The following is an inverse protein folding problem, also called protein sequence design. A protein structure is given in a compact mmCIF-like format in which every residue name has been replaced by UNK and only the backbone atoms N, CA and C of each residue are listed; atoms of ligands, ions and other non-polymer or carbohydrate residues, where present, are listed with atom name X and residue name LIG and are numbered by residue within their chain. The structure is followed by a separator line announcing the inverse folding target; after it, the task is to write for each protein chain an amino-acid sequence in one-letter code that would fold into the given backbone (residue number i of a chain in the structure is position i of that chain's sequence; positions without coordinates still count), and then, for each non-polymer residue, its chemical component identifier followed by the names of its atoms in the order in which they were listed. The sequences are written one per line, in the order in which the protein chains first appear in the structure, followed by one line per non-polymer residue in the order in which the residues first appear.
data_IF_913737790335
#
_entry.id   IF_913737790335
#
_cell.length_a   1.000
_cell.length_b   1.000
_cell.length_c   1.000
_cell.angle_alpha   90.00
_cell.angle_beta   90.00
_cell.angle_gamma   90.00
#
_symmetry.space_group_name_H-M   'P 1'
#
loop_
_entity.id
_entity.type
_entity.pdbx_description
1 polymer ?
#
# COMPACT_ATOMS: atom_id res chain seq x y z
N UNK A 1 -26.36 -20.51 -7.64
CA UNK A 1 -24.85 -21.35 -8.75
C UNK A 1 -24.62 -20.04 -9.74
N UNK A 2 -23.49 -19.55 -9.28
CA UNK A 2 -22.56 -18.62 -9.96
C UNK A 2 -22.77 -19.00 -11.57
N UNK A 3 -22.85 -17.68 -12.60
CA UNK A 3 -23.09 -18.45 -13.85
C UNK A 3 -21.60 -18.73 -14.64
N UNK A 4 -20.77 -19.71 -15.22
CA UNK A 4 -19.67 -20.01 -15.65
C UNK A 4 -18.89 -18.82 -15.70
N UNK A 5 -19.80 -17.92 -17.07
CA UNK A 5 -18.98 -17.10 -17.79
C UNK A 5 -18.71 -16.16 -16.62
N UNK A 6 -19.34 -15.46 -15.38
CA UNK A 6 -19.24 -14.58 -14.79
C UNK A 6 -18.58 -15.25 -13.43
N UNK A 7 -18.24 -16.57 -13.38
CA UNK A 7 -16.88 -17.22 -12.42
C UNK A 7 -15.62 -16.86 -13.14
N UNK A 8 -15.44 -17.12 -14.44
CA UNK A 8 -14.14 -16.75 -15.37
C UNK A 8 -13.86 -15.29 -15.32
N UNK A 9 -15.45 -14.29 -15.37
CA UNK A 9 -14.75 -12.58 -15.31
C UNK A 9 -14.16 -12.59 -13.88
N UNK A 10 -14.37 -13.24 -13.09
CA UNK A 10 -14.17 -13.11 -11.15
C UNK A 10 -12.58 -13.35 -11.35
N UNK A 11 -12.30 -14.67 -11.97
CA UNK A 11 -11.25 -15.42 -12.19
C UNK A 11 -9.95 -14.53 -12.87
N UNK A 12 -10.47 -13.78 -13.67
CA UNK A 12 -9.45 -13.38 -14.85
C UNK A 12 -9.77 -11.39 -13.53
N UNK A 13 -10.27 -10.97 -13.67
CA UNK A 13 -9.93 -10.09 -12.17
C UNK A 13 -9.59 -10.17 -11.58
N UNK A 14 -9.18 -11.31 -10.84
CA UNK A 14 -8.37 -11.11 -9.97
C UNK A 14 -7.00 -11.91 -10.02
N UNK A 15 -6.53 -11.98 -11.07
CA UNK A 15 -5.55 -12.90 -11.84
C UNK A 15 -4.68 -11.54 -12.02
N UNK A 16 -5.42 -10.53 -13.28
CA UNK A 16 -5.10 -9.55 -13.60
C UNK A 16 -4.57 -8.13 -12.11
N UNK A 17 -5.70 -8.25 -11.24
CA UNK A 17 -5.31 -7.56 -9.57
C UNK A 17 -3.73 -7.77 -9.30
N UNK A 18 -4.01 -9.31 -9.24
CA UNK A 18 -2.47 -10.49 -8.18
C UNK A 18 -1.04 -9.94 -9.37
N UNK A 19 -1.36 -9.95 -10.35
CA UNK A 19 -0.52 -9.64 -11.57
C UNK A 19 -0.16 -8.06 -11.65
N UNK A 20 -0.86 -7.03 -11.05
CA UNK A 20 -0.78 -5.70 -10.94
C UNK A 20 0.35 -5.43 -9.96
N UNK A 21 0.37 -6.22 -8.92
CA UNK A 21 0.31 -6.01 -7.53
C UNK A 21 1.80 -6.67 -7.74
N UNK A 22 2.04 -7.43 -8.79
CA UNK A 22 3.36 -7.98 -8.63
C UNK A 22 3.66 -9.53 -8.79
N UNK A 23 2.50 -9.68 -7.74
CA UNK A 23 2.48 -11.25 -8.08
C UNK A 23 3.01 -12.14 -9.32
N UNK A 24 3.82 -13.48 -9.01
CA UNK A 24 3.89 -14.32 -9.77
C UNK A 24 2.57 -15.21 -9.57
N UNK A 25 1.54 -15.08 -10.19
CA UNK A 25 0.72 -15.85 -10.44
C UNK A 25 0.48 -16.34 -12.01
N UNK A 26 0.17 -17.90 -11.83
CA UNK A 26 -0.24 -18.76 -13.08
C UNK A 26 -1.55 -19.47 -13.23
N UNK A 27 -2.24 -18.95 -13.87
CA UNK A 27 -3.71 -19.38 -13.99
C UNK A 27 -3.67 -19.90 -15.67
N UNK A 28 -4.84 -21.18 -15.59
CA UNK A 28 -4.92 -21.91 -16.94
C UNK A 28 -5.84 -21.00 -17.54
N UNK A 29 -5.30 -20.90 -19.11
CA UNK A 29 -6.09 -19.72 -19.90
C UNK A 29 -7.49 -20.10 -20.25
N UNK A 30 -8.00 -21.20 -20.17
CA UNK A 30 -9.21 -21.85 -19.84
C UNK A 30 -10.26 -20.86 -18.98
N UNK A 31 -9.65 -20.67 -17.64
CA UNK A 31 -10.02 -19.91 -16.66
C UNK A 31 -10.34 -18.58 -17.34
N UNK A 32 -9.55 -17.84 -18.02
CA UNK A 32 -9.34 -16.38 -17.88
C UNK A 32 -10.40 -16.15 -19.30
N UNK A 33 -10.99 -14.90 -19.36
CA UNK A 33 -11.52 -14.16 -20.25
C UNK A 33 -10.90 -13.16 -21.00
N UNK A 34 -10.16 -13.82 -22.13
CA UNK A 34 -9.17 -12.94 -23.30
C UNK A 34 -9.58 -12.11 -23.59
N UNK A 35 -11.15 -11.29 -24.06
CA UNK A 35 -11.14 -10.11 -24.45
C UNK A 35 -12.22 -9.31 -22.92
N UNK A 36 -11.94 -9.14 -22.23
CA UNK A 36 -11.73 -8.40 -21.02
C UNK A 36 -11.13 -7.58 -21.10
N UNK A 37 -11.74 -6.04 -20.99
CA UNK A 37 -11.00 -4.90 -21.01
C UNK A 37 -10.12 -4.41 -19.87
N UNK A 38 -8.90 -4.11 -20.40
CA UNK A 38 -8.08 -3.58 -19.04
C UNK A 38 -8.30 -3.33 -17.59
N UNK A 39 -7.94 -3.97 -16.76
CA UNK A 39 -8.15 -4.08 -15.39
C UNK A 39 -8.47 -2.85 -15.16
N UNK A 40 -10.02 -2.39 -14.44
CA UNK A 40 -10.85 -1.61 -14.73
C UNK A 40 -9.85 -0.82 -12.96
N UNK A 41 -9.97 0.42 -13.34
CA UNK A 41 -9.32 1.69 -12.50
C UNK A 41 -10.56 1.18 -11.25
N UNK A 42 -10.39 1.28 -10.21
CA UNK A 42 -11.01 1.01 -8.92
C UNK A 42 -12.12 1.99 -8.88
N UNK A 43 -13.60 1.87 -9.03
CA UNK A 43 -14.84 2.57 -9.03
C UNK A 43 -14.52 3.69 -8.23
N UNK A 44 -13.63 3.34 -7.20
CA UNK A 44 -13.91 4.17 -5.98
C UNK A 44 -12.28 4.85 -6.26
N UNK A 45 -11.85 6.07 -6.09
CA UNK A 45 -11.08 6.71 -5.99
C UNK A 45 -9.74 6.68 -4.87
N UNK A 46 -8.71 6.16 -4.77
CA UNK A 46 -7.66 5.99 -3.65
C UNK A 46 -7.91 6.83 -2.54
N UNK A 47 -8.56 8.11 -2.59
CA UNK A 47 -8.80 8.70 -1.82
C UNK A 47 -10.05 8.65 -0.78
N UNK A 48 -11.22 7.69 -1.90
CA UNK A 48 -12.16 7.57 -1.19
C UNK A 48 -12.43 6.00 -0.42
N UNK A 49 -11.64 5.24 -0.95
CA UNK A 49 -11.01 3.96 0.18
C UNK A 49 -10.32 4.30 1.20
N UNK A 50 -9.74 5.23 1.53
CA UNK A 50 -8.80 5.84 2.48
C UNK A 50 -9.52 6.30 3.73
N UNK A 51 -10.83 7.44 2.98
CA UNK A 51 -11.78 7.71 3.80
C UNK A 51 -12.87 6.58 4.45
N UNK A 52 -13.11 5.37 3.56
CA UNK A 52 -13.76 4.49 3.92
C UNK A 52 -13.05 3.47 5.08
N UNK A 53 -11.72 3.72 5.26
CA UNK A 53 -10.21 3.02 6.41
C UNK A 53 -10.49 3.75 7.69
N UNK A 54 -10.32 5.06 7.22
CA UNK A 54 -10.95 5.88 8.23
C UNK A 54 -11.88 5.67 9.11
N UNK A 55 -13.16 5.86 8.39
CA UNK A 55 -14.36 5.34 9.36
C UNK A 55 -14.46 3.88 10.04
N UNK A 56 -14.10 2.96 9.64
CA UNK A 56 -13.60 1.30 10.06
C UNK A 56 -13.01 1.50 11.54
N UNK A 57 -11.61 2.67 11.26
CA UNK A 57 -10.79 3.09 12.59
C UNK A 57 -11.89 3.66 13.20
N UNK A 58 -12.02 4.80 13.34
CA UNK A 58 -13.39 4.93 14.08
C UNK A 58 -14.35 4.24 14.91
N UNK A 59 -14.74 3.50 13.95
CA UNK A 59 -16.04 2.34 14.46
C UNK A 59 -15.19 1.08 15.21
N UNK A 60 -14.17 1.24 15.28
CA UNK A 60 -13.54 -0.40 15.77
C UNK A 60 -13.57 -0.20 17.14
N UNK A 61 -14.00 -1.37 17.45
CA UNK A 61 -14.58 -1.44 19.32
C UNK A 61 -13.79 -2.51 20.04
N UNK A 62 -12.54 -3.42 19.25
CA UNK A 62 -11.66 -4.23 19.12
C UNK A 62 -10.26 -3.67 18.99
N UNK A 63 -9.09 -4.07 19.45
CA UNK A 63 -7.55 -3.82 19.47
C UNK A 63 -7.43 -4.90 18.21
N UNK A 64 -7.76 -5.54 17.72
CA UNK A 64 -7.41 -6.31 16.81
C UNK A 64 -8.02 -5.68 15.06
N UNK A 65 -9.33 -5.24 15.56
CA UNK A 65 -9.35 -4.21 13.77
C UNK A 65 -8.69 -3.60 14.15
N UNK A 66 -8.27 -2.61 14.97
CA UNK A 66 -7.36 -1.48 14.61
C UNK A 66 -5.80 -1.83 14.23
N UNK A 67 -5.25 -2.78 14.63
CA UNK A 67 -4.24 -3.45 14.41
C UNK A 67 -4.38 -4.18 12.90
N UNK A 68 -5.67 -4.77 12.00
CA UNK A 68 -5.82 -5.01 11.11
C UNK A 68 -5.85 -3.83 9.86
N UNK A 69 -6.62 -2.66 10.47
CA UNK A 69 -6.61 -1.80 9.58
C UNK A 69 -5.23 -0.57 9.59
N UNK A 70 -4.30 -0.52 10.50
CA UNK A 70 -3.27 -0.11 10.43
C UNK A 70 -2.20 -1.09 10.14
N UNK A 71 -1.96 -2.08 9.97
CA UNK A 71 -1.51 -3.10 8.88
C UNK A 71 -1.64 -2.98 7.37
N UNK A 72 -2.52 -2.81 7.24
CA UNK A 72 -3.05 -2.01 5.69
C UNK A 72 -2.75 -0.90 5.49
N UNK A 73 -2.64 0.37 5.88
CA UNK A 73 -2.17 1.35 5.91
C UNK A 73 -0.41 1.57 5.87
N UNK A 74 0.63 0.47 6.99
CA UNK A 74 1.56 0.59 6.60
C UNK A 74 2.34 -0.89 6.13
N UNK A 75 1.59 -1.68 5.38
CA UNK A 75 2.16 -3.00 4.96
C UNK A 75 3.31 -2.78 4.30
N UNK A 76 4.30 -3.44 4.27
CA UNK A 76 5.86 -3.40 3.64
C UNK A 76 5.33 -3.93 2.14
N UNK A 77 5.75 -2.45 1.62
CA UNK A 77 5.86 -2.94 0.20
C UNK A 77 4.29 -2.59 -1.17
N UNK A 78 3.46 -2.40 -0.28
CA UNK A 78 2.22 -1.92 -0.64
C UNK A 78 1.67 -1.06 -0.07
N UNK A 79 1.75 -0.48 1.60
CA UNK A 79 1.48 0.43 2.07
C UNK A 79 1.35 1.89 1.47
N UNK A 80 0.18 2.17 2.11
CA UNK A 80 0.00 3.55 1.56
C UNK A 80 1.19 4.54 2.10
N UNK A 81 1.68 4.36 3.09
CA UNK A 81 2.79 5.70 3.83
C UNK A 81 4.16 5.20 2.65
N UNK A 82 4.27 3.85 2.80
CA UNK A 82 5.35 3.33 1.79
C UNK A 82 5.50 3.51 0.50
N UNK A 83 4.06 3.84 0.01
CA UNK A 83 3.90 4.23 -1.71
C UNK A 83 3.89 5.72 -1.72
N UNK A 84 3.80 6.35 -0.92
CA UNK A 84 3.87 8.23 -0.60
C UNK A 84 5.21 8.41 -0.24
N UNK A 85 6.14 7.89 0.73
CA UNK A 85 7.46 7.39 0.53
C UNK A 85 7.91 7.41 -0.94
N UNK A 86 7.76 6.45 -1.41
CA UNK A 86 8.41 6.28 -3.20
C UNK A 86 7.69 7.47 -4.12
N UNK A 87 6.75 7.79 -3.97
CA UNK A 87 6.47 9.00 -4.88
C UNK A 87 7.47 10.05 -4.33
N UNK A 88 7.74 10.61 -3.48
CA UNK A 88 8.76 11.64 -2.99
C UNK A 88 9.89 11.76 -3.54
N UNK A 89 10.18 10.60 -3.56
CA UNK A 89 12.11 10.16 -3.50
C UNK A 89 11.88 10.39 -5.20
N UNK A 90 10.70 9.28 -5.86
CA UNK A 90 10.84 9.34 -7.30
C UNK A 90 10.75 10.96 -7.98
N UNK A 91 10.20 11.74 -7.37
CA UNK A 91 10.10 13.42 -7.59
C UNK A 91 10.95 13.87 -7.49
N UNK A 92 12.10 13.56 -6.24
CA UNK A 92 13.16 14.25 -6.04
C UNK A 92 14.13 14.42 -6.69
N UNK A 93 14.03 12.44 -7.16
CA UNK A 93 15.20 11.97 -8.67
C UNK A 93 15.18 12.93 -9.68
N UNK A 94 13.29 12.71 -10.08
CA UNK A 94 12.86 13.84 -11.67
C UNK A 94 13.60 15.35 -11.53
N UNK A 95 13.32 15.77 -9.91
CA UNK A 95 14.04 16.98 -10.41
C UNK A 95 15.18 17.22 -10.09
N UNK A 96 16.09 16.07 -9.73
CA UNK A 96 17.42 17.01 -9.99
C UNK A 96 18.21 16.03 -11.23
N UNK A 97 16.90 15.57 -12.19
CA UNK A 97 17.72 15.22 -13.69
C UNK A 97 17.56 17.28 -14.26
N UNK A 98 17.49 17.56 -13.97
CA UNK A 98 17.69 19.01 -14.38
C UNK A 98 18.64 20.16 -14.39
N UNK A 99 19.23 19.53 -13.18
CA UNK A 99 20.75 20.50 -12.30
C UNK A 99 20.91 21.25 -12.26
N UNK A 100 19.63 22.25 -11.84
CA UNK A 100 20.12 23.69 -11.36
C UNK A 100 19.71 24.21 -10.19
N UNK A 101 20.17 24.86 -9.18
CA UNK A 101 20.43 24.77 -8.25
C UNK A 101 18.89 24.76 -7.33
N UNK A 102 17.82 25.31 -7.86
CA UNK A 102 17.34 25.42 -7.59
C UNK A 102 16.34 23.78 -7.57
N UNK A 103 16.56 23.16 -8.06
CA UNK A 103 16.40 21.76 -8.66
C UNK A 103 16.13 20.94 -7.09
N UNK A 104 17.91 21.37 -6.94
CA UNK A 104 18.50 20.59 -5.88
C UNK A 104 17.74 20.78 -4.49
N UNK A 105 17.46 22.19 -4.21
CA UNK A 105 16.77 22.14 -3.37
C UNK A 105 15.33 21.80 -3.01
N UNK A 106 14.37 21.79 -3.91
CA UNK A 106 13.58 20.59 -4.61
C UNK A 106 13.20 19.40 -3.92
N UNK A 107 14.38 19.05 -4.62
CA UNK A 107 14.30 17.87 -4.69
C UNK A 107 14.90 17.07 -2.83
N UNK A 108 15.58 17.61 -2.05
CA UNK A 108 16.19 17.72 -0.70
C UNK A 108 15.24 17.82 0.25
N UNK A 109 14.18 18.96 -0.55
CA UNK A 109 12.83 18.86 0.24
C UNK A 109 11.83 17.73 0.19
N UNK A 110 12.20 17.51 -0.69
CA UNK A 110 10.65 16.20 -0.79
C UNK A 110 11.98 14.96 -0.47
N UNK A 111 13.27 14.77 -0.05
CA UNK A 111 13.36 13.85 0.47
C UNK A 111 13.30 14.11 2.18
N UNK A 112 13.60 15.01 2.64
CA UNK A 112 13.36 15.61 4.00
C UNK A 112 11.97 15.23 4.17
N UNK A 113 11.08 15.62 4.25
CA UNK A 113 9.47 14.82 3.92
C UNK A 113 9.44 13.35 4.06
N UNK A 114 9.99 12.65 2.87
CA UNK A 114 10.13 11.27 2.78
C UNK A 114 10.57 10.92 4.12
N UNK A 115 11.89 11.11 4.75
CA UNK A 115 12.23 10.66 5.90
C UNK A 115 11.61 10.91 6.89
N UNK A 116 10.88 12.04 6.84
CA UNK A 116 10.15 11.96 8.25
C UNK A 116 9.00 11.20 8.41
N UNK A 117 8.47 10.85 7.38
CA UNK A 117 7.27 9.87 6.78
C UNK A 117 7.66 8.50 7.48
N UNK A 118 9.73 8.09 7.25
CA UNK A 118 9.67 6.98 7.21
C UNK A 118 10.19 6.75 9.25
N UNK A 119 10.51 8.09 9.69
CA UNK A 119 10.87 7.64 10.69
C UNK A 119 10.23 7.70 12.00
N UNK A 120 8.52 7.54 11.51
CA UNK A 120 7.67 7.70 12.71
C UNK A 120 7.15 6.17 12.45
N UNK A 121 7.54 5.09 11.76
CA UNK A 121 7.40 3.46 11.67
C UNK A 121 7.94 2.52 12.27
N UNK A 122 9.64 2.92 12.61
CA UNK A 122 10.36 2.55 13.73
C UNK A 122 10.41 2.40 15.03
N UNK A 123 9.75 3.85 15.79
CA UNK A 123 9.26 3.67 16.82
C UNK A 123 8.55 2.97 17.80
N UNK A 124 7.54 2.27 17.15
CA UNK A 124 6.56 1.32 17.79
C UNK A 124 7.26 0.13 18.10
N UNK A 125 8.61 -0.66 17.76
CA UNK A 125 8.91 -1.76 18.05
C UNK A 125 10.10 -2.39 18.91
N UNK A 126 10.14 -0.97 19.48
CA UNK A 126 11.63 -1.15 20.49
C UNK A 126 11.20 -1.27 22.17
N UNK A 127 9.64 -1.34 22.12
CA UNK A 127 9.21 -1.08 23.58
C UNK A 127 8.20 -2.22 23.93
N UNK A 128 9.22 -3.54 24.01
CA UNK A 128 8.49 -4.48 24.93
C UNK A 128 9.28 -5.50 24.67
N UNK A 129 10.07 -5.69 25.88
CA UNK A 129 10.75 -6.46 25.75
C UNK A 129 12.05 -6.38 27.23
N UNK A 130 11.83 -6.65 28.09
CA UNK A 130 12.77 -6.75 29.17
C UNK A 130 12.28 -6.16 30.26
N UNK A 131 11.41 -6.53 30.93
CA UNK A 131 11.15 -6.88 32.45
C UNK A 131 11.20 -8.04 33.29
N UNK A 132 12.14 -8.94 32.76
CA UNK A 132 12.08 -10.39 34.18
C UNK A 132 13.16 -10.60 34.75
N UNK A 133 12.87 -10.25 35.99
CA UNK A 133 13.97 -10.04 36.97
C UNK A 133 13.88 -9.60 38.17
N UNK A 134 14.02 -11.22 38.97
CA UNK A 134 13.40 -11.90 40.02
C UNK A 134 14.93 -11.46 40.88
N UNK A 135 14.09 -11.37 42.00
CA UNK A 135 15.03 -12.07 43.60
C UNK A 135 14.96 -10.38 44.41
N UNK A 136 15.17 -10.47 45.77
CA UNK A 136 15.92 -11.45 46.69
C UNK A 136 14.56 -11.69 47.10
#
# INVERSE_FOLDING_TARGET
MTDPEEQRLVVTRAFDMLRADGFDVSCDPDLLEHDMPPPWIPETSLGDRLGFLAKHIQASTHTRDMVANLSEVTAPGDGVLQRVVEILDTTAEWWEGFGEPADHRYAQRLRTIAESQGRGHHRGLGASGGDGGAGP
#
